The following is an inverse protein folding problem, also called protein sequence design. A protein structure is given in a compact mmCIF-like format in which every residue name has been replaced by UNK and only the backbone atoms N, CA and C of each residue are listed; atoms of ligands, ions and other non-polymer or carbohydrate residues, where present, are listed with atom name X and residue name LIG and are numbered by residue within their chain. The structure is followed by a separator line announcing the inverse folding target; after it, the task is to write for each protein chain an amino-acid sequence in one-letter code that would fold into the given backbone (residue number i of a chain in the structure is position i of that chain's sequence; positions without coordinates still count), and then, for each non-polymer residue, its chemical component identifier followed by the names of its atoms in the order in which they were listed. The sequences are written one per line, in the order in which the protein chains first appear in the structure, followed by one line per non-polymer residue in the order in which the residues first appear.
data_IF_340984948476
#
_entry.id   IF_340984948476
#
_cell.length_a   1.000
_cell.length_b   1.000
_cell.length_c   1.000
_cell.angle_alpha   90.00
_cell.angle_beta   90.00
_cell.angle_gamma   90.00
#
_symmetry.space_group_name_H-M   'P 1'
#
loop_
_entity.id
_entity.type
_entity.pdbx_description
1 polymer ?
#
# COMPACT_ATOMS: atom_id res chain seq x y z
N UNK A 1 -27.65 -32.03 -48.97
CA UNK A 1 -28.77 -31.97 -47.65
C UNK A 1 -29.56 -30.66 -47.83
N UNK A 2 -31.19 -31.13 -47.82
CA UNK A 2 -31.93 -30.10 -48.06
C UNK A 2 -31.61 -28.76 -47.03
N UNK A 3 -32.23 -27.45 -47.08
CA UNK A 3 -32.18 -26.67 -46.73
C UNK A 3 -33.60 -26.57 -45.37
N UNK A 4 -34.11 -27.19 -45.41
CA UNK A 4 -35.32 -27.53 -44.68
C UNK A 4 -34.82 -28.39 -43.65
N UNK A 5 -33.72 -29.55 -43.63
CA UNK A 5 -33.30 -30.20 -42.71
C UNK A 5 -32.23 -29.81 -41.52
N UNK A 6 -31.87 -28.39 -42.25
CA UNK A 6 -31.08 -27.63 -41.54
C UNK A 6 -31.93 -26.22 -40.72
N UNK A 7 -33.09 -26.44 -40.81
CA UNK A 7 -33.85 -25.05 -40.33
C UNK A 7 -34.36 -25.93 -39.13
N UNK A 8 -34.85 -27.45 -39.37
CA UNK A 8 -35.73 -28.38 -38.33
C UNK A 8 -34.49 -28.73 -36.90
N UNK A 9 -33.40 -29.07 -37.28
CA UNK A 9 -32.54 -28.77 -36.30
C UNK A 9 -31.99 -27.84 -35.72
N UNK A 10 -31.63 -26.82 -36.42
CA UNK A 10 -31.64 -25.40 -35.81
C UNK A 10 -32.55 -25.18 -34.72
N UNK A 11 -34.00 -25.72 -35.15
CA UNK A 11 -35.05 -25.53 -34.18
C UNK A 11 -35.31 -26.21 -32.79
N UNK A 12 -34.78 -27.05 -33.07
CA UNK A 12 -34.73 -28.44 -31.69
C UNK A 12 -33.00 -27.65 -30.61
N UNK A 13 -32.42 -27.27 -30.78
CA UNK A 13 -31.47 -26.68 -29.86
C UNK A 13 -31.62 -25.56 -29.78
N UNK A 14 -32.37 -24.29 -29.42
CA UNK A 14 -32.93 -23.45 -28.84
C UNK A 14 -33.74 -23.38 -27.45
N UNK A 15 -34.28 -24.46 -27.81
CA UNK A 15 -34.94 -24.83 -26.22
C UNK A 15 -34.29 -25.56 -24.89
N UNK A 16 -33.36 -26.03 -25.12
CA UNK A 16 -32.27 -26.90 -24.76
C UNK A 16 -31.09 -26.01 -24.07
N UNK A 17 -31.04 -24.99 -24.96
CA UNK A 17 -29.77 -24.05 -24.59
C UNK A 17 -30.63 -23.19 -23.46
N UNK A 18 -31.87 -22.75 -24.32
CA UNK A 18 -32.28 -22.07 -22.78
C UNK A 18 -32.72 -22.42 -21.73
N UNK A 19 -33.39 -23.93 -21.62
CA UNK A 19 -33.69 -24.38 -20.68
C UNK A 19 -31.32 -24.76 -19.88
N UNK A 20 -30.93 -24.94 -20.43
CA UNK A 20 -29.28 -25.11 -19.70
C UNK A 20 -28.94 -23.71 -18.77
N UNK A 21 -29.28 -22.81 -19.90
CA UNK A 21 -29.08 -21.57 -18.93
C UNK A 21 -29.95 -20.80 -17.99
N UNK A 22 -31.20 -21.40 -18.34
CA UNK A 22 -32.08 -20.91 -16.67
C UNK A 22 -32.03 -21.65 -16.06
N UNK A 23 -31.30 -23.64 -16.53
CA UNK A 23 -30.60 -23.91 -14.90
C UNK A 23 -29.23 -23.39 -14.48
N UNK A 24 -28.36 -22.70 -15.19
CA UNK A 24 -27.05 -21.91 -14.58
C UNK A 24 -28.20 -20.67 -13.73
N UNK A 25 -29.09 -20.03 -14.48
CA UNK A 25 -29.93 -18.90 -13.66
C UNK A 25 -30.11 -19.48 -11.85
N UNK A 26 -30.73 -20.54 -11.91
CA UNK A 26 -31.58 -20.80 -11.22
C UNK A 26 -30.97 -21.97 -10.04
N UNK A 27 -29.57 -22.03 -10.10
CA UNK A 27 -28.49 -22.84 -9.00
C UNK A 27 -28.67 -21.90 -8.28
N UNK A 28 -28.87 -22.28 -6.89
CA UNK A 28 -28.84 -21.41 -5.47
C UNK A 28 -27.38 -21.37 -5.07
N UNK A 29 -27.17 -20.10 -5.35
CA UNK A 29 -25.32 -20.11 -4.47
C UNK A 29 -25.57 -20.63 -3.53
N UNK A 30 -24.67 -21.62 -3.19
CA UNK A 30 -24.18 -21.91 -1.91
C UNK A 30 -24.44 -20.73 -1.03
N UNK A 31 -25.11 -20.92 0.18
CA UNK A 31 -24.78 -19.70 1.06
C UNK A 31 -23.86 -20.21 1.77
N UNK A 32 -22.46 -19.41 1.33
CA UNK A 32 -21.44 -19.32 2.18
C UNK A 32 -21.88 -18.81 3.45
N UNK A 33 -21.65 -19.54 4.81
CA UNK A 33 -22.18 -18.96 5.73
C UNK A 33 -20.72 -18.42 6.79
N UNK A 34 -21.10 -16.94 6.80
CA UNK A 34 -20.14 -16.21 7.01
C UNK A 34 -19.40 -16.69 8.37
N UNK A 35 -19.76 -17.17 9.03
CA UNK A 35 -19.10 -17.89 10.58
C UNK A 35 -18.12 -18.85 9.89
N UNK A 36 -18.12 -19.45 8.88
CA UNK A 36 -16.57 -20.12 8.73
C UNK A 36 -15.54 -19.51 8.01
N UNK A 37 -15.64 -18.47 7.55
CA UNK A 37 -14.91 -17.36 7.68
C UNK A 37 -13.89 -16.78 9.05
N UNK A 38 -14.73 -16.63 9.84
CA UNK A 38 -14.24 -16.17 11.42
C UNK A 38 -13.93 -17.65 11.55
N UNK A 39 -14.05 -18.85 11.64
CA UNK A 39 -13.90 -19.94 12.49
C UNK A 39 -12.35 -20.33 11.58
N UNK A 40 -11.43 -20.19 10.74
CA UNK A 40 -10.34 -19.94 10.59
C UNK A 40 -9.58 -19.12 11.31
N UNK A 41 -9.95 -17.93 11.48
CA UNK A 41 -9.26 -16.51 12.60
C UNK A 41 -9.20 -17.15 13.50
N UNK A 42 -10.54 -17.47 14.35
CA UNK A 42 -10.26 -17.96 15.74
C UNK A 42 -9.17 -19.29 15.83
N UNK A 43 -9.23 -20.06 14.86
CA UNK A 43 -8.25 -21.12 15.11
C UNK A 43 -6.69 -20.67 15.04
N UNK A 44 -6.17 -19.47 14.21
CA UNK A 44 -5.07 -19.07 13.55
C UNK A 44 -4.67 -17.65 15.13
N UNK A 45 -5.68 -17.34 15.58
CA UNK A 45 -5.42 -16.85 16.61
C UNK A 45 -5.13 -17.27 17.86
N UNK A 46 -5.64 -18.46 18.21
CA UNK A 46 -5.66 -19.41 19.23
C UNK A 46 -3.77 -19.69 19.29
N UNK A 47 -3.88 -20.01 17.82
CA UNK A 47 -2.22 -20.71 17.77
C UNK A 47 -1.01 -20.12 18.13
N UNK A 48 -0.93 -18.62 17.86
CA UNK A 48 -0.48 -17.68 17.25
C UNK A 48 -0.50 -17.22 19.13
N UNK A 49 -1.40 -16.74 20.37
CA UNK A 49 -1.07 -16.99 21.75
C UNK A 49 -0.59 -17.81 22.29
N UNK A 50 -1.06 -19.30 21.68
CA UNK A 50 -0.34 -20.27 22.44
C UNK A 50 1.63 -20.57 22.10
N UNK A 51 1.88 -20.12 20.87
CA UNK A 51 3.15 -20.30 20.44
C UNK A 51 4.00 -19.03 20.97
N UNK A 52 2.84 -17.08 21.14
CA UNK A 52 3.74 -16.22 21.80
C UNK A 52 3.61 -16.55 23.41
N UNK A 53 2.53 -17.29 24.32
CA UNK A 53 2.94 -17.81 25.80
C UNK A 53 4.14 -18.59 26.39
N UNK A 54 3.85 -19.59 24.98
CA UNK A 54 5.42 -20.54 24.83
C UNK A 54 6.48 -20.06 24.40
N UNK A 55 6.80 -18.76 23.70
CA UNK A 55 8.23 -18.28 23.60
C UNK A 55 8.22 -17.18 24.52
N UNK A 56 7.08 -16.82 25.84
CA UNK A 56 7.37 -15.85 26.38
C UNK A 56 7.53 -16.33 27.76
N UNK A 57 7.74 -18.15 28.19
CA UNK A 57 7.65 -19.01 28.76
C UNK A 57 9.10 -19.44 28.59
N UNK A 58 9.58 -19.54 27.63
CA UNK A 58 10.79 -20.06 27.08
C UNK A 58 12.29 -18.72 26.83
N UNK A 59 11.65 -17.50 26.85
CA UNK A 59 12.45 -16.54 26.83
C UNK A 59 12.13 -15.89 28.20
N UNK A 60 11.26 -15.41 29.00
CA UNK A 60 11.13 -14.97 29.69
C UNK A 60 11.53 -15.03 31.26
N UNK A 61 12.81 -15.99 31.47
CA UNK A 61 13.63 -16.30 32.29
C UNK A 61 15.11 -15.32 32.49
N UNK A 62 14.99 -15.31 30.79
CA UNK A 62 16.62 -14.99 30.44
C UNK A 62 17.27 -13.63 31.07
N UNK A 63 17.57 -13.04 32.28
CA UNK A 63 18.54 -12.27 32.75
C UNK A 63 18.14 -10.58 32.54
N UNK A 64 17.53 -9.87 33.40
CA UNK A 64 17.74 -8.86 33.83
C UNK A 64 19.40 -8.50 34.34
N UNK A 65 20.02 -8.34 33.65
CA UNK A 65 21.46 -7.82 33.94
C UNK A 65 21.25 -6.16 34.24
N UNK A 66 20.91 -6.16 35.56
CA UNK A 66 20.62 -4.27 36.18
C UNK A 66 22.88 -4.64 35.67
N UNK A 67 22.98 -2.94 34.98
CA UNK A 67 24.06 -2.45 34.99
C UNK A 67 24.18 -1.87 36.15
N UNK A 68 24.63 -2.45 37.08
CA UNK A 68 25.31 -1.65 38.67
C UNK A 68 26.57 -0.77 37.99
N UNK A 69 26.23 0.46 37.55
CA UNK A 69 27.26 1.05 37.74
C UNK A 69 27.24 1.76 39.09
N UNK A 70 28.43 1.49 40.03
CA UNK A 70 28.47 1.69 40.86
C UNK A 70 29.20 3.50 41.54
N UNK A 71 28.05 3.74 41.55
CA UNK A 71 28.66 5.30 41.91
C UNK A 71 28.98 5.33 43.37
N UNK A 72 30.04 4.90 43.88
CA UNK A 72 30.98 4.73 45.41
C UNK A 72 31.70 5.97 45.14
N UNK A 73 31.78 6.26 46.73
CA UNK A 73 32.31 7.78 47.12
C UNK A 73 33.00 8.09 48.11
N UNK A 74 34.31 8.96 47.19
CA UNK A 74 35.38 9.02 48.58
C UNK A 74 35.31 10.83 48.37
N UNK A 75 35.58 11.55 49.29
CA UNK A 75 35.18 13.16 49.21
C UNK A 75 36.62 13.77 49.34
N UNK A 76 36.52 14.88 49.16
CA UNK A 76 36.95 16.25 49.55
C UNK A 76 38.35 16.10 49.89
N UNK A 77 39.45 16.67 49.13
CA UNK A 77 40.25 17.61 49.61
C UNK A 77 40.74 18.68 49.03
N UNK A 78 41.35 19.77 49.61
CA UNK A 78 41.89 20.99 49.62
C UNK A 78 43.20 21.87 49.03
N UNK A 79 43.00 22.23 48.10
CA UNK A 79 43.72 23.32 48.26
C UNK A 79 44.09 24.43 46.32
N UNK A 80 43.02 25.54 46.09
CA UNK A 80 44.34 26.65 46.40
C UNK A 80 45.65 26.70 45.96
N UNK A 81 45.42 28.16 45.40
CA UNK A 81 46.17 28.73 44.55
C UNK A 81 45.81 29.43 43.63
N UNK A 82 46.08 30.87 43.53
CA UNK A 82 45.65 32.07 42.70
C UNK A 82 46.88 32.00 41.36
N UNK A 83 45.83 32.78 40.11
CA UNK A 83 46.59 33.65 39.17
C UNK A 83 47.02 33.08 38.03
N UNK A 84 47.21 33.69 36.95
CA UNK A 84 46.97 35.32 36.90
C UNK A 84 47.07 35.97 35.32
N UNK A 85 45.96 36.39 34.91
CA UNK A 85 45.65 37.88 33.44
C UNK A 85 46.86 37.27 32.28
N UNK A 86 45.99 37.10 31.30
CA UNK A 86 46.13 38.25 30.11
C UNK A 86 47.76 38.39 29.50
N UNK A 87 47.81 37.68 28.01
CA UNK A 87 48.32 39.11 26.98
C UNK A 87 48.60 37.76 25.51
N UNK A 88 48.04 39.01 24.71
CA UNK A 88 48.75 38.31 23.34
C UNK A 88 49.79 39.40 22.77
N UNK A 89 51.20 39.21 22.53
CA UNK A 89 50.84 39.91 21.00
C UNK A 89 51.36 38.68 19.98
N UNK A 90 51.37 38.90 19.04
CA UNK A 90 51.14 39.66 17.89
C UNK A 90 52.52 40.16 16.73
N UNK A 91 52.40 39.97 15.91
CA UNK A 91 53.24 40.23 14.42
C UNK A 91 54.12 39.45 13.88
N UNK A 92 54.63 39.35 12.90
CA UNK A 92 55.41 38.71 12.15
C UNK A 92 55.77 38.63 10.52
N UNK A 93 55.30 38.83 9.75
CA UNK A 93 55.93 39.00 8.20
C UNK A 93 55.38 38.01 7.40
N UNK A 94 55.28 38.25 6.05
CA UNK A 94 54.86 37.44 5.12
C UNK A 94 55.56 37.04 3.71
N UNK A 95 55.21 36.61 2.75
CA UNK A 95 55.60 35.85 1.32
C UNK A 95 54.94 35.40 0.52
N UNK A 96 53.50 35.54 0.08
CA UNK A 96 53.44 35.63 -1.52
C UNK A 96 53.52 34.34 -1.96
N UNK A 97 52.40 34.31 -2.37
CA UNK A 97 51.55 33.40 -3.84
C UNK A 97 50.34 33.05 -3.72
N UNK A 98 49.31 33.46 -4.68
CA UNK A 98 48.08 33.20 -5.36
C UNK A 98 47.71 32.77 -6.76
N UNK A 99 46.77 32.51 -7.18
CA UNK A 99 45.44 32.08 -6.96
C UNK A 99 45.20 30.41 -6.68
N UNK A 100 44.18 29.64 -6.83
CA UNK A 100 42.26 30.44 -7.28
C UNK A 100 41.83 29.79 -6.21
N UNK A 101 40.35 29.47 -5.80
CA UNK A 101 39.08 29.26 -5.87
C UNK A 101 38.62 27.81 -5.12
N UNK A 102 37.72 27.53 -5.04
CA UNK A 102 36.71 26.59 -4.43
C UNK A 102 36.51 26.63 -2.96
N UNK A 103 36.60 27.67 -2.37
CA UNK A 103 35.37 27.73 -0.58
C UNK A 103 34.70 28.11 -1.17
N UNK A 104 33.72 26.56 -0.82
CA UNK A 104 32.20 27.11 -0.48
C UNK A 104 31.70 27.07 1.08
N UNK A 105 31.32 28.45 1.13
CA UNK A 105 30.81 28.83 2.60
C UNK A 105 29.82 28.10 2.96
N UNK A 106 29.17 27.14 3.96
CA UNK A 106 28.36 27.03 4.66
C UNK A 106 27.88 28.02 5.26
N UNK A 107 26.31 28.81 5.01
CA UNK A 107 25.70 29.62 6.02
C UNK A 107 25.17 28.48 6.96
N UNK A 108 24.63 28.83 8.57
CA UNK A 108 24.17 28.03 9.07
C UNK A 108 22.81 28.72 8.93
N UNK A 109 21.70 27.72 8.87
CA UNK A 109 20.35 27.92 8.52
C UNK A 109 19.75 28.73 9.65
N UNK A 110 18.42 29.40 9.12
CA UNK A 110 17.65 30.17 10.31
C UNK A 110 17.02 28.82 11.19
N UNK A 111 16.24 29.91 12.01
CA UNK A 111 15.33 28.88 12.99
C UNK A 111 14.76 27.82 12.34
N UNK A 112 13.88 27.07 12.87
CA UNK A 112 13.25 25.88 11.96
C UNK A 112 11.68 26.57 12.43
N UNK A 113 11.24 26.24 11.20
CA UNK A 113 9.95 26.60 10.96
C UNK A 113 9.20 25.12 11.33
N UNK A 114 8.20 24.82 12.30
CA UNK A 114 7.71 23.83 12.80
C UNK A 114 6.31 23.64 12.06
N UNK A 115 6.15 23.56 10.81
CA UNK A 115 4.69 22.60 10.29
C UNK A 115 4.76 21.28 10.29
N UNK A 116 3.54 20.71 11.13
CA UNK A 116 3.21 19.63 11.17
C UNK A 116 2.99 18.69 9.95
N UNK A 117 3.90 18.07 9.68
CA UNK A 117 3.18 16.87 8.80
C UNK A 117 3.94 15.69 9.13
N UNK A 118 3.51 14.33 9.83
CA UNK A 118 3.99 13.55 9.83
C UNK A 118 3.66 11.93 8.84
N UNK A 119 4.51 12.45 7.83
CA UNK A 119 4.43 11.28 6.27
C UNK A 119 6.31 11.17 6.45
N UNK A 120 6.44 9.62 7.09
CA UNK A 120 7.49 9.28 6.48
C UNK A 120 7.78 8.78 4.65
N UNK A 121 8.94 9.44 4.20
CA UNK A 121 9.31 9.77 3.21
C UNK A 121 9.31 8.10 2.37
N UNK A 122 8.10 7.18 2.12
CA UNK A 122 8.25 6.16 1.04
C UNK A 122 8.54 6.55 -0.19
N UNK A 123 10.05 6.47 -0.56
CA UNK A 123 11.02 6.96 -1.90
C UNK A 123 10.43 5.59 -2.99
N UNK A 124 9.56 5.01 -2.58
CA UNK A 124 8.73 3.72 -3.42
C UNK A 124 7.87 4.41 -4.37
N UNK A 125 7.98 4.36 -5.54
CA UNK A 125 6.73 4.86 -6.45
C UNK A 125 5.80 3.96 -6.73
N UNK A 126 4.52 3.90 -6.38
CA UNK A 126 3.33 3.24 -5.96
C UNK A 126 3.32 2.37 -7.72
N UNK A 127 3.68 0.90 -7.14
CA UNK A 127 3.09 -0.04 -8.04
C UNK A 127 1.79 -0.65 -8.23
N UNK A 128 1.11 -0.58 -9.10
CA UNK A 128 -0.47 -1.52 -9.66
C UNK A 128 -0.05 -2.52 -10.50
N UNK A 129 -0.76 -3.21 -10.54
CA UNK A 129 -0.93 -4.54 -11.76
C UNK A 129 -2.44 -4.26 -12.09
N UNK A 130 -2.44 -4.22 -13.34
CA UNK A 130 -4.17 -4.64 -14.33
C UNK A 130 -3.98 -5.31 -14.89
N UNK A 131 -4.81 -6.58 -15.00
CA UNK A 131 -5.23 -7.77 -15.15
C UNK A 131 -6.38 -7.42 -16.39
N UNK A 132 -6.15 -7.33 -17.60
CA UNK A 132 -7.04 -6.84 -19.29
C UNK A 132 -7.13 -8.50 -19.60
N UNK A 133 -8.01 -8.94 -20.35
CA UNK A 133 -8.43 -9.44 -21.53
C UNK A 133 -7.34 -10.15 -22.37
N UNK A 134 -6.58 -9.26 -22.34
CA UNK A 134 -5.12 -9.37 -23.07
C UNK A 134 -3.79 -9.49 -22.27
N UNK A 135 -3.97 -9.55 -21.27
CA UNK A 135 -2.83 -9.20 -21.10
C UNK A 135 -2.53 -8.69 -19.22
N UNK A 136 -1.31 -9.28 -18.46
CA UNK A 136 -1.27 -8.75 -17.18
C UNK A 136 -0.21 -7.37 -17.16
N UNK A 137 -0.62 -6.12 -16.50
CA UNK A 137 0.29 -5.13 -16.94
C UNK A 137 0.45 -4.39 -15.38
N UNK A 138 1.50 -3.80 -15.47
CA UNK A 138 2.42 -4.00 -13.85
C UNK A 138 2.43 -2.24 -14.46
N UNK A 139 2.00 -1.25 -13.85
CA UNK A 139 2.30 0.39 -14.29
C UNK A 139 2.75 0.75 -12.70
N UNK A 140 3.04 1.83 -12.42
CA UNK A 140 4.20 2.53 -11.73
C UNK A 140 4.09 4.29 -11.72
N UNK A 141 3.89 5.15 -11.12
CA UNK A 141 4.29 6.50 -11.14
C UNK A 141 2.75 7.13 -10.87
N UNK A 142 2.81 8.05 -11.69
CA UNK A 142 1.28 8.66 -11.79
C UNK A 142 0.35 8.18 -11.90
N UNK A 143 0.28 7.32 -12.99
CA UNK A 143 -0.89 6.29 -13.03
C UNK A 143 -0.95 5.60 -12.53
N UNK A 144 -0.36 5.17 -11.69
CA UNK A 144 -0.63 4.03 -10.34
C UNK A 144 -1.30 4.56 -8.86
N UNK A 145 -0.53 6.02 -9.44
CA UNK A 145 -1.20 6.89 -8.16
C UNK A 145 -2.33 7.13 -7.97
N UNK A 146 -3.11 7.84 -9.79
CA UNK A 146 -4.22 8.18 -10.16
C UNK A 146 -5.54 7.39 -9.85
N UNK A 147 -4.37 5.93 -10.39
CA UNK A 147 -5.67 5.12 -10.07
C UNK A 147 -5.85 4.11 -9.00
N UNK A 148 -5.06 4.24 -7.78
CA UNK A 148 -4.90 3.84 -6.45
C UNK A 148 -5.86 4.81 -5.76
N UNK A 149 -5.76 6.55 -6.05
CA UNK A 149 -5.97 7.29 -5.30
C UNK A 149 -7.51 7.67 -5.58
N UNK A 150 -7.94 7.34 -7.08
CA UNK A 150 -9.51 7.09 -7.57
C UNK A 150 -10.07 5.77 -6.88
N UNK A 151 -9.69 4.77 -6.72
CA UNK A 151 -10.19 3.50 -5.89
C UNK A 151 -10.59 3.24 -4.65
N UNK A 152 -9.25 3.83 -3.99
CA UNK A 152 -9.93 3.75 -2.14
C UNK A 152 -10.65 5.02 -1.97
N UNK A 153 -10.86 5.89 -2.72
CA UNK A 153 -11.29 6.80 -1.98
C UNK A 153 -12.95 6.92 -2.44
N UNK A 154 -13.37 5.17 -3.08
CA UNK A 154 -15.07 5.06 -3.12
C UNK A 154 -15.44 4.70 -1.86
N UNK A 155 -16.87 5.64 -1.94
CA UNK A 155 -17.64 4.90 -1.07
C UNK A 155 -18.50 3.35 -1.13
N UNK A 156 -17.40 2.23 -0.87
CA UNK A 156 -17.82 1.02 -1.69
C UNK A 156 -18.97 0.66 -0.25
N UNK A 157 -20.34 0.25 -0.76
CA UNK A 157 -21.43 -0.19 -0.35
C UNK A 157 -21.66 -1.64 -0.89
N UNK A 158 -22.40 -2.66 0.38
CA UNK A 158 -22.54 -3.73 -0.04
C UNK A 158 -23.97 -4.05 -0.01
N UNK A 159 -24.77 -3.13 -0.33
CA UNK A 159 -26.22 -3.35 -0.18
C UNK A 159 -26.95 -3.21 -1.32
N UNK A 160 -26.44 -2.58 -2.59
CA UNK A 160 -26.74 -2.47 -4.05
C UNK A 160 -25.42 -2.97 -4.67
N UNK A 161 -25.44 -4.00 -5.03
CA UNK A 161 -24.55 -4.99 -5.84
C UNK A 161 -24.75 -5.41 -7.17
N UNK A 162 -24.07 -4.92 -8.41
CA UNK A 162 -24.80 -5.50 -9.37
C UNK A 162 -24.17 -7.04 -9.74
N UNK A 163 -25.11 -7.55 -10.59
CA UNK A 163 -24.61 -9.08 -11.25
C UNK A 163 -23.70 -8.93 -12.05
N UNK A 164 -23.75 -7.54 -12.66
CA UNK A 164 -22.57 -7.25 -13.93
C UNK A 164 -21.11 -7.84 -13.57
N UNK A 165 -20.32 -8.58 -15.02
CA UNK A 165 -19.24 -8.91 -14.76
C UNK A 165 -18.44 -7.23 -14.38
N UNK A 166 -17.38 -7.30 -13.59
CA UNK A 166 -15.97 -6.59 -14.25
C UNK A 166 -15.50 -6.76 -15.43
N UNK A 167 -14.93 -5.65 -15.93
CA UNK A 167 -13.77 -5.88 -17.22
C UNK A 167 -12.90 -6.00 -17.04
N UNK A 168 -11.68 -5.29 -16.03
CA UNK A 168 -10.57 -5.85 -15.88
C UNK A 168 -10.33 -5.82 -13.96
N UNK A 169 -9.33 -6.43 -13.80
CA UNK A 169 -8.95 -6.57 -12.48
C UNK A 169 -8.24 -5.59 -12.03
N UNK A 170 -7.55 -4.64 -10.90
CA UNK A 170 -6.57 -3.90 -10.48
C UNK A 170 -6.15 -4.30 -9.18
N UNK A 171 -5.07 -4.39 -9.13
CA UNK A 171 -4.20 -5.06 -8.06
C UNK A 171 -3.32 -4.14 -7.42
N UNK A 172 -3.51 -3.33 -6.21
CA UNK A 172 -2.63 -2.36 -5.70
C UNK A 172 -1.53 -3.09 -4.98
N UNK A 173 -0.36 -2.20 -4.75
CA UNK A 173 0.93 -2.86 -4.24
C UNK A 173 0.81 -3.93 -3.29
N UNK A 174 -0.35 -3.13 -1.88
CA UNK A 174 -0.80 -3.82 -0.64
C UNK A 174 -1.38 -4.90 -0.55
N UNK A 175 -1.92 -5.40 -2.15
CA UNK A 175 -2.43 -6.50 -2.48
C UNK A 175 -4.48 -6.36 -1.98
N UNK A 176 -4.53 -5.25 -2.46
CA UNK A 176 -5.97 -5.57 -2.37
C UNK A 176 -6.86 -5.33 -3.77
N UNK A 177 -7.40 -6.25 -4.21
CA UNK A 177 -7.76 -6.45 -5.72
C UNK A 177 -9.47 -5.90 -5.64
N UNK A 178 -9.54 -5.37 -6.93
CA UNK A 178 -10.51 -4.05 -7.46
C UNK A 178 -11.03 -4.85 -8.52
N UNK A 179 -12.49 -4.85 -8.52
CA UNK A 179 -12.63 -5.35 -10.02
C UNK A 179 -13.71 -3.46 -11.06
N UNK A 180 -12.74 -3.71 -11.93
CA UNK A 180 -13.44 -2.12 -12.62
C UNK A 180 -14.61 -2.44 -13.38
N UNK A 181 -15.77 -1.83 -14.10
CA UNK A 181 -16.31 -1.62 -15.04
C UNK A 181 -16.58 -0.33 -15.71
N UNK A 182 -16.03 0.14 -17.00
CA UNK A 182 -16.25 1.81 -17.09
C UNK A 182 -17.22 1.68 -18.16
N UNK A 183 -17.96 0.72 -18.78
CA UNK A 183 -19.13 0.47 -19.31
C UNK A 183 -20.44 0.92 -18.51
N UNK A 184 -20.56 -0.18 -17.26
CA UNK A 184 -21.78 0.10 -16.62
C UNK A 184 -21.13 1.31 -15.24
N UNK A 185 -20.50 1.71 -15.30
CA UNK A 185 -19.56 3.04 -14.05
C UNK A 185 -19.27 2.65 -12.68
N UNK A 186 -18.85 0.78 -12.61
CA UNK A 186 -18.53 1.06 -11.09
C UNK A 186 -17.20 -0.03 -10.96
N UNK A 187 -16.82 0.01 -9.66
CA UNK A 187 -15.79 -0.57 -9.22
C UNK A 187 -16.33 -1.13 -8.12
N UNK A 188 -15.64 -2.42 -7.48
CA UNK A 188 -15.88 -3.01 -6.91
C UNK A 188 -14.88 -3.95 -5.97
N UNK A 189 -14.68 -3.93 -4.71
CA UNK A 189 -13.72 -4.07 -3.59
C UNK A 189 -14.11 -5.27 -2.67
N UNK A 190 -13.41 -6.13 -2.23
CA UNK A 190 -14.22 -7.51 -1.51
C UNK A 190 -15.54 -7.72 -1.86
N UNK A 191 -16.30 -7.15 -0.73
CA UNK A 191 -17.80 -7.67 -0.72
C UNK A 191 -18.93 -5.96 -0.97
N UNK A 192 -18.00 -5.45 -1.44
CA UNK A 192 -19.00 -3.94 -1.73
C UNK A 192 -19.09 -3.47 -3.19
N UNK A 193 -19.37 -2.86 -4.06
CA UNK A 193 -19.33 -1.78 -4.93
C UNK A 193 -19.85 -0.83 -4.88
N UNK A 194 -19.46 0.41 -5.47
CA UNK A 194 -19.11 1.80 -5.50
C UNK A 194 -19.45 2.34 -7.22
N UNK A 195 -20.26 3.10 -7.48
CA UNK A 195 -20.62 3.83 -8.67
C UNK A 195 -19.29 4.88 -8.67
N UNK A 196 -18.68 4.79 -10.29
CA UNK A 196 -18.00 5.43 -11.22
C UNK A 196 -18.76 7.06 -11.36
N UNK A 197 -18.09 7.66 -11.37
CA UNK A 197 -18.37 9.31 -12.14
C UNK A 197 -17.85 9.21 -13.34
N UNK A 198 -18.67 10.14 -14.30
CA UNK A 198 -17.53 10.09 -15.30
C UNK A 198 -16.39 10.78 -15.18
N UNK A 199 -16.13 11.01 -15.01
CA UNK A 199 -14.68 11.83 -14.74
C UNK A 199 -14.00 10.97 -14.46
N UNK A 200 -14.01 10.14 -13.56
CA UNK A 200 -13.11 8.95 -12.82
C UNK A 200 -13.37 7.65 -14.09
N UNK A 201 -13.93 7.30 -14.74
CA UNK A 201 -14.39 6.72 -15.74
C UNK A 201 -13.12 7.10 -17.30
N UNK A 202 -13.53 8.24 -17.24
CA UNK A 202 -12.83 8.60 -18.23
C UNK A 202 -10.92 9.04 -18.06
N UNK A 203 -10.66 9.37 -16.81
CA UNK A 203 -9.35 9.32 -16.42
C UNK A 203 -8.89 7.64 -16.16
N UNK A 204 -9.73 6.50 -16.08
CA UNK A 204 -8.77 5.23 -15.64
C UNK A 204 -9.47 4.75 -17.07
N UNK A 205 -9.89 5.42 -17.96
CA UNK A 205 -10.11 4.56 -19.63
C UNK A 205 -8.87 5.17 -20.22
N UNK A 206 -8.26 6.53 -19.80
CA UNK A 206 -7.21 7.14 -20.42
C UNK A 206 -5.96 6.63 -20.23
N UNK A 207 -6.11 5.71 -18.78
CA UNK A 207 -4.69 4.70 -18.42
C UNK A 207 -4.31 3.69 -19.02
N UNK A 208 -6.21 2.82 -19.29
CA UNK A 208 -6.25 2.08 -19.68
C UNK A 208 -5.92 1.49 -20.96
N UNK A 209 -6.41 2.32 -22.12
CA UNK A 209 -5.85 2.54 -23.23
C UNK A 209 -4.12 2.81 -23.78
N UNK A 210 -3.72 4.09 -22.96
CA UNK A 210 -2.30 3.46 -22.95
C UNK A 210 -1.16 2.30 -23.07
N UNK A 211 -2.16 0.93 -22.03
CA UNK A 211 -1.48 -0.51 -21.35
C UNK A 211 -2.10 -0.80 -22.92
N UNK A 212 -2.71 -0.53 -24.07
CA UNK A 212 -3.28 -1.38 -24.89
C UNK A 212 -2.19 -0.81 -26.27
N UNK A 213 -1.64 0.30 -26.56
CA UNK A 213 -0.82 0.53 -27.36
C UNK A 213 0.25 -0.69 -27.61
#
# INVERSE_FOLDING_TARGET
MTSEKLHDALNLLPADLVAATDALRTKPKKRQVHWQRWAAMAACLAVILLAGTMFSYFFGHMGSSKTSAAVDKAPMSIAEAAGQKNAAPDLGSAEEAAPADGGHTHAPAGEPEVTGGTEKGYSGSTSVTVTLDKGVHTISGSDADTLTDILEHLDYSSDDICSCSAEFLVETEVGTEYGVNLTEYFARCNAGQAALTQTQVDAIGEIIDRLGE
#
